data_IF_293181060150
#
_entry.id   IF_293181060150
#
_cell.length_a   1.000
_cell.length_b   1.000
_cell.length_c   1.000
_cell.angle_alpha   90.00
_cell.angle_beta   90.00
_cell.angle_gamma   90.00
#
_symmetry.space_group_name_H-M   'P 1'
#
loop_
_entity.id
_entity.type
_entity.pdbx_description
1 polymer ?
#
# COMPACT_ATOMS: atom_id res chain seq x y z
N UNK A 1 -10.03 -45.18 31.64
CA UNK A 1 -9.44 -43.91 32.15
C UNK A 1 -11.07 -42.94 31.14
N UNK A 2 -12.48 -42.54 31.88
CA UNK A 2 -13.23 -42.01 30.61
C UNK A 2 -12.93 -40.67 30.45
N UNK A 3 -13.32 -40.72 28.95
CA UNK A 3 -13.11 -39.15 28.60
C UNK A 3 -14.12 -38.05 29.18
N UNK A 4 -13.46 -36.98 29.52
CA UNK A 4 -13.87 -35.54 30.18
C UNK A 4 -13.23 -34.35 28.91
N UNK A 5 -14.15 -34.90 28.06
CA UNK A 5 -14.39 -32.76 27.48
C UNK A 5 -12.91 -32.09 26.58
N UNK A 6 -13.29 -32.74 25.20
CA UNK A 6 -12.60 -31.81 24.21
C UNK A 6 -14.02 -30.64 23.73
N UNK A 7 -14.32 -30.17 24.57
CA UNK A 7 -14.96 -29.10 24.17
C UNK A 7 -14.60 -28.02 22.73
N UNK A 8 -15.68 -28.33 21.90
CA UNK A 8 -15.40 -28.04 21.12
C UNK A 8 -14.83 -26.99 20.67
N UNK A 9 -13.32 -26.70 19.95
CA UNK A 9 -12.22 -25.29 20.19
C UNK A 9 -13.54 -24.67 18.59
N UNK A 10 -14.11 -24.60 17.82
CA UNK A 10 -15.63 -24.02 17.45
C UNK A 10 -16.51 -23.27 17.64
N UNK A 11 -16.59 -22.77 19.25
CA UNK A 11 -17.32 -22.19 20.09
C UNK A 11 -16.36 -21.30 21.17
N UNK A 12 -14.87 -21.04 20.89
CA UNK A 12 -14.24 -20.19 21.49
C UNK A 12 -13.66 -18.78 20.79
N UNK A 13 -13.81 -18.62 19.60
CA UNK A 13 -13.23 -17.29 18.53
C UNK A 13 -14.82 -16.94 18.43
N UNK A 14 -14.83 -15.84 19.12
CA UNK A 14 -16.03 -14.86 18.68
C UNK A 14 -16.10 -14.64 16.91
N UNK A 15 -17.61 -15.06 16.36
CA UNK A 15 -17.82 -15.49 15.21
C UNK A 15 -17.89 -13.42 14.65
N UNK A 16 -16.68 -12.60 14.28
CA UNK A 16 -16.64 -11.78 13.75
C UNK A 16 -15.85 -11.76 11.90
N UNK A 17 -16.46 -11.17 11.12
CA UNK A 17 -16.12 -11.46 10.02
C UNK A 17 -15.01 -11.23 9.37
N UNK A 18 -14.13 -10.34 10.27
CA UNK A 18 -13.07 -9.98 9.98
C UNK A 18 -11.80 -10.09 11.13
N UNK A 19 -10.70 -10.19 10.60
CA UNK A 19 -9.82 -10.52 11.20
C UNK A 19 -9.19 -10.19 12.83
N UNK A 20 -9.55 -9.00 12.64
CA UNK A 20 -8.70 -7.39 13.13
C UNK A 20 -10.27 -8.15 14.57
N UNK A 21 -10.93 -8.67 14.59
CA UNK A 21 -12.27 -8.73 15.57
C UNK A 21 -12.08 -9.87 16.15
N UNK A 22 -11.69 -10.91 15.38
CA UNK A 22 -11.29 -12.00 16.18
C UNK A 22 -10.26 -12.35 16.95
N UNK A 23 -9.28 -11.42 16.51
CA UNK A 23 -8.07 -11.42 17.82
C UNK A 23 -8.36 -10.16 18.85
N UNK A 24 -8.76 -9.24 18.95
CA UNK A 24 -9.94 -8.37 19.61
C UNK A 24 -10.50 -9.16 20.65
N UNK A 25 -11.08 -10.23 20.16
CA UNK A 25 -11.96 -10.83 21.18
C UNK A 25 -11.48 -11.83 21.50
N UNK A 26 -10.40 -12.68 21.50
CA UNK A 26 -9.16 -13.60 21.70
C UNK A 26 -8.30 -13.06 22.44
N UNK A 27 -7.94 -11.62 22.72
CA UNK A 27 -6.96 -11.23 23.93
C UNK A 27 -8.05 -10.76 24.72
N UNK A 28 -9.27 -10.11 24.96
CA UNK A 28 -9.85 -9.20 26.14
C UNK A 28 -10.32 -11.14 27.05
N UNK A 29 -10.78 -12.32 26.11
CA UNK A 29 -10.67 -13.37 27.00
C UNK A 29 -9.96 -14.02 27.77
N UNK A 30 -8.52 -13.67 26.95
CA UNK A 30 -7.40 -14.29 27.71
C UNK A 30 -6.77 -13.31 28.88
N UNK A 31 -6.83 -12.03 28.56
CA UNK A 31 -6.94 -11.36 29.76
C UNK A 31 -7.80 -11.23 31.05
N UNK A 32 -8.91 -11.83 30.92
CA UNK A 32 -9.93 -12.05 31.85
C UNK A 32 -9.99 -14.05 31.91
N UNK A 33 -9.21 -14.57 32.02
CA UNK A 33 -8.75 -15.79 32.44
C UNK A 33 -7.34 -15.75 33.83
N UNK A 34 -7.90 -16.64 34.25
CA UNK A 34 -6.71 -16.80 35.10
C UNK A 34 -6.27 -18.80 35.14
N UNK A 35 -5.12 -19.09 35.15
CA UNK A 35 -5.23 -20.37 35.73
C UNK A 35 -5.47 -20.95 37.39
N UNK A 36 -4.91 -22.50 37.83
CA UNK A 36 -5.05 -22.95 38.67
C UNK A 36 -4.44 -22.04 39.87
N UNK A 37 -3.64 -21.67 39.69
CA UNK A 37 -3.07 -20.86 40.16
C UNK A 37 -2.45 -19.20 40.43
N UNK A 38 -3.38 -18.37 39.55
CA UNK A 38 -4.44 -17.31 39.89
C UNK A 38 -3.15 -16.13 38.71
N UNK A 39 -2.53 -16.93 37.99
CA UNK A 39 -1.65 -16.19 36.76
C UNK A 39 -2.64 -15.83 35.59
N UNK A 40 -2.58 -14.69 34.77
CA UNK A 40 -3.33 -14.32 34.07
C UNK A 40 -3.00 -14.99 32.90
N UNK A 41 -4.15 -16.12 32.02
CA UNK A 41 -3.68 -16.72 30.68
C UNK A 41 -3.13 -15.69 29.35
N UNK A 42 -3.78 -14.34 29.52
CA UNK A 42 -2.66 -13.36 28.80
C UNK A 42 -1.20 -13.34 28.76
N UNK A 43 -0.76 -12.68 29.85
CA UNK A 43 0.64 -12.94 30.64
C UNK A 43 1.04 -13.96 29.97
N UNK A 44 0.63 -14.79 30.48
CA UNK A 44 1.17 -16.70 30.47
C UNK A 44 1.81 -16.97 28.66
N UNK A 45 0.57 -16.83 28.12
CA UNK A 45 0.61 -16.52 26.37
C UNK A 45 1.86 -16.08 25.76
N UNK A 46 1.53 -14.79 26.51
CA UNK A 46 2.97 -14.25 26.04
C UNK A 46 4.42 -14.56 26.43
N UNK A 47 4.69 -14.63 27.41
CA UNK A 47 5.64 -15.17 28.10
C UNK A 47 6.17 -16.19 27.39
N UNK A 48 5.13 -17.34 27.11
CA UNK A 48 5.76 -18.66 26.70
C UNK A 48 5.91 -18.48 25.05
N UNK A 49 5.53 -17.26 24.56
CA UNK A 49 5.66 -17.01 23.26
C UNK A 49 7.34 -16.28 23.06
N UNK A 50 7.91 -15.29 24.19
CA UNK A 50 8.98 -14.73 24.24
C UNK A 50 9.85 -15.84 24.65
N UNK A 51 9.69 -16.55 25.06
CA UNK A 51 10.33 -18.05 25.61
C UNK A 51 10.56 -18.85 24.44
N UNK A 52 10.21 -19.20 23.54
CA UNK A 52 9.95 -20.01 22.73
C UNK A 52 10.63 -18.98 21.09
N UNK A 53 11.10 -17.46 21.33
CA UNK A 53 11.50 -16.99 20.06
C UNK A 53 12.96 -16.96 20.23
N UNK A 54 13.57 -17.10 18.93
CA UNK A 54 14.95 -17.08 19.29
C UNK A 54 15.27 -15.81 19.33
N UNK A 55 16.69 -15.49 19.90
CA UNK A 55 16.96 -14.27 20.33
C UNK A 55 17.44 -13.36 19.02
N UNK A 56 17.65 -14.00 17.92
CA UNK A 56 17.85 -12.96 16.79
C UNK A 56 16.98 -12.62 15.84
N UNK A 57 15.46 -12.84 16.60
CA UNK A 57 14.27 -12.01 15.40
C UNK A 57 13.94 -10.88 16.57
N UNK A 58 13.83 -9.84 15.80
CA UNK A 58 13.47 -8.45 16.13
C UNK A 58 12.33 -8.42 16.91
N UNK A 59 11.58 -9.18 16.61
CA UNK A 59 9.99 -9.51 17.59
C UNK A 59 10.05 -9.84 18.87
N UNK A 60 11.05 -10.81 19.47
CA UNK A 60 11.43 -10.96 20.60
C UNK A 60 11.35 -10.22 21.38
N UNK A 61 12.23 -9.01 21.44
CA UNK A 61 12.08 -7.45 21.99
C UNK A 61 11.24 -7.18 22.43
N UNK A 62 10.34 -7.20 21.59
CA UNK A 62 8.92 -6.05 21.55
C UNK A 62 8.02 -7.74 22.08
N UNK A 63 8.20 -8.50 22.54
CA UNK A 63 6.88 -9.52 22.82
C UNK A 63 7.29 -9.70 24.07
N UNK A 64 8.75 -9.54 24.75
CA UNK A 64 9.32 -9.55 26.40
C UNK A 64 8.77 -8.28 26.75
N UNK A 65 8.58 -7.20 26.22
CA UNK A 65 8.87 -5.65 26.61
C UNK A 65 7.24 -5.36 27.09
N UNK A 66 6.47 -6.38 26.40
CA UNK A 66 4.92 -6.70 26.46
C UNK A 66 4.22 -6.99 27.61
N UNK A 67 4.76 -8.59 27.50
CA UNK A 67 4.81 -9.80 28.55
C UNK A 67 5.28 -8.71 30.11
N UNK A 68 6.37 -7.72 30.29
CA UNK A 68 6.70 -7.02 31.36
C UNK A 68 5.31 -5.55 31.88
N UNK A 69 4.96 -5.23 30.37
CA UNK A 69 3.71 -4.39 30.53
C UNK A 69 2.70 -4.97 31.29
N UNK A 70 2.21 -6.14 30.67
CA UNK A 70 1.19 -6.76 31.29
C UNK A 70 1.56 -6.89 32.49
N UNK A 71 2.84 -7.63 33.04
CA UNK A 71 2.66 -8.12 34.39
C UNK A 71 2.76 -6.69 35.27
N UNK A 72 2.87 -5.75 35.15
CA UNK A 72 2.75 -4.36 35.74
C UNK A 72 1.50 -3.79 35.99
N UNK A 73 0.24 -4.27 34.65
CA UNK A 73 -1.30 -3.70 34.83
C UNK A 73 -1.35 -4.68 35.92
N UNK A 74 -1.56 -6.02 35.52
CA UNK A 74 -2.04 -6.88 36.47
C UNK A 74 -1.33 -6.84 38.12
N UNK A 75 -0.52 -6.69 38.21
CA UNK A 75 -0.28 -6.47 39.67
C UNK A 75 -0.68 -5.22 40.07
N UNK A 76 -0.94 -4.02 39.41
CA UNK A 76 -1.38 -2.81 39.66
C UNK A 76 -3.02 -3.10 40.14
N UNK A 77 -3.99 -3.94 39.40
CA UNK A 77 -5.35 -4.25 40.10
C UNK A 77 -5.11 -4.93 41.17
N UNK A 78 -3.98 -5.76 41.84
CA UNK A 78 -4.40 -6.22 43.14
C UNK A 78 -4.35 -5.58 44.35
N UNK A 79 -2.88 -4.36 44.06
CA UNK A 79 -3.07 -3.70 44.93
C UNK A 79 -3.91 -2.21 45.26
N UNK A 80 -5.04 -2.41 44.99
CA UNK A 80 -5.99 -1.45 45.43
C UNK A 80 -7.20 -1.48 46.18
N UNK A 81 -7.13 -2.89 47.05
CA UNK A 81 -7.88 -3.44 48.26
C UNK A 81 -6.92 -3.23 49.32
N UNK A 82 -6.89 -1.84 49.73
CA UNK A 82 -6.97 -1.90 51.53
C UNK A 82 -6.35 -0.64 52.05
N UNK A 83 -7.20 0.31 52.10
CA UNK A 83 -7.07 1.60 52.85
C UNK A 83 -8.23 2.51 53.97
N UNK A 84 -8.16 2.75 55.17
CA UNK A 84 -9.46 2.84 55.91
C UNK A 84 -9.98 4.33 55.90
N UNK A 85 -11.35 4.30 56.45
CA UNK A 85 -12.40 5.26 56.52
C UNK A 85 -12.91 6.19 57.26
N UNK A 86 -12.72 7.47 57.02
CA UNK A 86 -12.93 8.80 57.08
C UNK A 86 -13.79 9.61 56.32
N UNK A 87 -14.27 10.57 56.69
CA UNK A 87 -15.43 10.81 56.97
C UNK A 87 -15.83 11.75 55.16
N UNK A 88 -17.45 11.42 55.32
CA UNK A 88 -18.42 11.83 53.51
C UNK A 88 -18.19 13.75 53.24
N UNK A 89 -17.60 13.24 51.85
CA UNK A 89 -18.25 14.45 51.28
C UNK A 89 -19.01 13.77 49.80
N UNK A 90 -19.67 14.70 49.18
CA UNK A 90 -20.73 14.22 48.75
C UNK A 90 -20.72 13.19 47.79
N UNK A 91 -21.53 12.30 47.31
CA UNK A 91 -21.36 10.91 46.63
C UNK A 91 -20.73 11.64 45.09
N UNK A 92 -20.23 11.07 44.18
CA UNK A 92 -20.04 11.34 42.79
C UNK A 92 -21.07 10.67 42.22
N UNK A 93 -22.04 11.46 41.72
CA UNK A 93 -23.17 11.56 41.09
C UNK A 93 -23.06 9.99 40.09
N UNK A 94 -24.15 9.39 40.07
CA UNK A 94 -24.18 8.10 39.05
C UNK A 94 -23.36 8.93 37.91
N UNK A 95 -23.03 7.98 36.67
CA UNK A 95 -22.09 8.27 35.38
C UNK A 95 -23.72 8.43 34.62
N UNK A 96 -24.05 9.92 33.54
CA UNK A 96 -25.31 9.33 33.05
C UNK A 96 -25.29 9.63 31.38
N UNK A 97 -26.21 8.71 31.29
CA UNK A 97 -25.82 8.59 29.46
C UNK A 97 -25.59 10.13 28.94
N UNK A 98 -26.49 11.32 29.51
CA UNK A 98 -26.02 12.44 28.58
C UNK A 98 -24.55 12.90 29.16
N UNK A 99 -23.67 12.68 29.93
CA UNK A 99 -22.27 12.97 29.95
C UNK A 99 -21.52 11.86 28.81
N UNK A 100 -21.80 10.99 28.57
CA UNK A 100 -21.48 9.80 27.29
C UNK A 100 -22.08 10.63 26.02
N UNK A 101 -22.97 10.74 25.67
CA UNK A 101 -23.67 11.57 24.87
C UNK A 101 -22.34 12.61 24.37
N UNK A 102 -22.21 13.62 25.62
CA UNK A 102 -21.65 14.64 25.35
C UNK A 102 -20.36 14.53 24.87
N UNK A 103 -19.81 13.53 25.48
CA UNK A 103 -17.97 13.24 24.97
C UNK A 103 -18.25 12.93 23.46
N UNK A 104 -19.38 11.59 23.14
CA UNK A 104 -19.50 11.48 22.00
C UNK A 104 -19.66 12.74 20.60
N UNK A 105 -20.50 14.14 20.99
CA UNK A 105 -20.77 14.74 20.44
C UNK A 105 -19.22 15.45 20.23
N UNK A 106 -18.49 15.64 21.59
CA UNK A 106 -17.39 16.57 21.21
C UNK A 106 -15.84 15.98 20.55
N UNK A 107 -16.29 14.28 20.70
CA UNK A 107 -15.25 13.96 19.94
C UNK A 107 -14.48 13.07 20.88
N UNK A 108 -14.63 13.01 22.10
CA UNK A 108 -13.77 12.46 23.20
C UNK A 108 -14.16 10.95 23.31
N UNK A 109 -13.70 10.32 22.49
CA UNK A 109 -14.10 8.20 22.26
C UNK A 109 -13.48 7.39 23.57
N UNK A 110 -12.40 8.21 24.09
CA UNK A 110 -12.23 7.37 25.38
C UNK A 110 -12.91 7.88 26.65
N UNK A 111 -13.27 9.29 27.07
CA UNK A 111 -14.16 9.08 27.95
C UNK A 111 -15.45 8.87 27.95
N UNK A 112 -15.86 9.00 26.25
CA UNK A 112 -17.19 8.41 25.89
C UNK A 112 -17.32 6.64 26.49
N UNK A 113 -16.41 6.04 25.73
CA UNK A 113 -16.36 4.54 25.86
C UNK A 113 -16.25 4.10 27.74
N UNK A 114 -15.59 4.77 28.45
CA UNK A 114 -15.56 4.77 29.56
C UNK A 114 -16.70 4.82 30.47
N UNK A 115 -17.37 5.84 30.14
CA UNK A 115 -18.66 6.17 30.72
C UNK A 115 -19.85 5.05 29.94
N UNK A 116 -19.93 4.73 28.93
CA UNK A 116 -20.24 3.70 28.57
C UNK A 116 -20.47 2.32 28.86
N UNK A 117 -19.12 1.82 29.75
CA UNK A 117 -19.11 0.77 30.21
C UNK A 117 -19.29 0.54 30.95
N UNK A 118 -19.63 2.01 32.34
CA UNK A 118 -19.75 1.94 33.70
C UNK A 118 -21.43 1.95 33.40
N UNK A 119 -22.12 2.00 32.51
CA UNK A 119 -23.53 2.51 32.51
C UNK A 119 -23.90 1.10 32.18
N UNK A 120 -23.18 0.22 31.06
CA UNK A 120 -23.15 -1.23 31.23
C UNK A 120 -23.68 -1.83 32.29
N UNK A 121 -22.12 -1.29 33.20
CA UNK A 121 -21.88 -2.61 34.99
C UNK A 121 -23.05 -1.90 35.66
N UNK A 122 -23.76 -1.04 35.48
CA UNK A 122 -24.64 -0.28 36.26
C UNK A 122 -25.73 -0.87 36.03
N UNK A 123 -26.39 -1.77 34.84
CA UNK A 123 -27.90 -2.37 34.48
C UNK A 123 -28.30 -1.85 33.35
N UNK A 124 -29.17 -2.67 32.45
CA UNK A 124 -28.98 -2.70 30.77
C UNK A 124 -30.18 -1.47 30.84
N UNK A 125 -29.79 -0.12 30.20
CA UNK A 125 -31.32 0.57 30.07
C UNK A 125 -31.98 -0.07 28.91
N UNK A 126 -33.72 0.34 29.23
CA UNK A 126 -34.74 -0.85 29.01
C UNK A 126 -34.67 -0.26 27.32
N UNK A 127 -34.06 1.33 27.04
CA UNK A 127 -34.69 0.84 25.48
C UNK A 127 -33.56 1.02 24.62
N UNK A 128 -32.25 1.23 24.90
CA UNK A 128 -31.31 2.01 24.06
C UNK A 128 -30.06 0.47 23.94
N UNK A 129 -29.86 -0.10 22.75
CA UNK A 129 -28.76 -0.98 22.21
C UNK A 129 -27.32 0.15 22.64
N UNK A 130 -26.31 0.07 23.76
CA UNK A 130 -25.46 1.16 23.48
C UNK A 130 -23.97 0.24 22.68
N UNK A 131 -24.37 -0.44 22.28
CA UNK A 131 -23.49 -1.18 21.34
C UNK A 131 -23.26 -0.60 19.65
N UNK A 132 -24.51 -0.25 19.50
CA UNK A 132 -25.20 -0.21 18.68
C UNK A 132 -25.13 1.30 18.02
N UNK A 133 -25.02 2.47 19.52
CA UNK A 133 -25.34 3.61 19.74
C UNK A 133 -23.55 4.12 18.93
N UNK A 134 -22.88 3.19 19.91
CA UNK A 134 -21.68 3.56 19.71
C UNK A 134 -20.75 3.06 18.21
N UNK A 135 -21.70 2.29 17.85
CA UNK A 135 -20.76 1.72 16.53
C UNK A 135 -21.59 2.76 15.19
N UNK A 136 -22.48 3.24 15.44
CA UNK A 136 -23.20 4.11 14.41
C UNK A 136 -22.46 5.44 14.92
N UNK A 137 -21.89 5.95 15.90
CA UNK A 137 -21.24 7.38 15.91
C UNK A 137 -19.43 7.17 15.44
N UNK A 138 -19.34 6.13 15.88
CA UNK A 138 -18.06 5.67 15.31
C UNK A 138 -17.84 5.70 13.79
N UNK A 139 -18.66 5.20 13.05
CA UNK A 139 -18.76 4.58 11.87
C UNK A 139 -19.05 6.32 11.25
N UNK A 140 -20.02 7.40 11.71
CA UNK A 140 -20.06 8.69 11.07
C UNK A 140 -18.89 9.30 11.42
N UNK A 141 -18.33 9.21 12.41
CA UNK A 141 -17.12 9.97 12.99
C UNK A 141 -15.79 9.65 11.73
N UNK A 142 -16.18 7.96 11.30
CA UNK A 142 -14.99 7.72 9.95
C UNK A 142 -15.34 8.37 8.61
N UNK A 143 -16.78 8.16 8.40
CA UNK A 143 -17.00 9.00 6.94
C UNK A 143 -16.84 10.61 7.38
N UNK A 144 -17.00 11.12 8.61
CA UNK A 144 -16.59 12.13 8.68
C UNK A 144 -15.21 12.61 8.24
N UNK A 145 -14.40 12.30 9.20
CA UNK A 145 -12.87 11.85 8.61
C UNK A 145 -12.01 11.70 7.34
N UNK A 146 -12.90 10.93 6.74
CA UNK A 146 -12.74 10.16 4.87
C UNK A 146 -12.75 11.45 4.33
N UNK A 147 -13.99 11.78 4.14
CA UNK A 147 -14.60 13.44 3.87
C UNK A 147 -13.45 14.40 3.69
N UNK A 148 -13.26 15.02 5.27
CA UNK A 148 -11.97 16.02 5.84
C UNK A 148 -10.38 15.20 5.46
N UNK A 149 -10.43 14.09 5.03
CA UNK A 149 -8.95 14.23 4.16
C UNK A 149 -8.98 14.17 2.87
N UNK A 150 -9.85 13.30 2.43
CA UNK A 150 -10.29 13.89 1.03
C UNK A 150 -10.59 15.23 0.52
N UNK A 151 -11.21 16.10 1.62
CA UNK A 151 -11.23 17.30 0.96
C UNK A 151 -9.54 18.44 1.57
N UNK A 152 -9.30 17.87 2.26
CA UNK A 152 -8.20 18.86 2.22
C UNK A 152 -6.68 18.16 1.42
N UNK A 153 -6.78 17.16 0.80
CA UNK A 153 -6.05 16.46 -0.52
C UNK A 153 -6.29 17.30 -1.56
N UNK A 154 -7.44 17.11 -1.94
CA UNK A 154 -7.95 17.80 -2.83
C UNK A 154 -7.68 19.44 -2.79
N UNK A 155 -8.12 20.07 -2.00
CA UNK A 155 -7.04 21.26 -1.35
C UNK A 155 -5.58 21.92 -2.01
N UNK A 156 -4.83 20.39 -1.37
CA UNK A 156 -3.56 20.74 -1.56
C UNK A 156 -3.42 20.33 -2.95
N UNK A 157 -3.83 19.66 -3.72
CA UNK A 157 -3.72 19.54 -5.38
C UNK A 157 -4.06 20.67 -5.95
N UNK A 158 -5.02 21.34 -5.40
CA UNK A 158 -5.46 22.65 -6.11
C UNK A 158 -4.52 23.90 -6.01
N UNK A 159 -3.46 24.03 -4.41
CA UNK A 159 -2.77 24.86 -4.79
C UNK A 159 -1.38 24.59 -5.09
N UNK A 160 -1.21 23.92 -5.71
CA UNK A 160 0.08 22.87 -6.57
C UNK A 160 -0.08 23.11 -8.40
N UNK A 161 -1.60 22.18 -8.18
CA UNK A 161 -2.22 23.73 -9.71
C UNK A 161 -2.02 24.71 -9.67
N UNK A 162 -1.94 25.78 -8.96
CA UNK A 162 -1.43 27.68 -8.83
C UNK A 162 -0.54 27.64 -9.48
N UNK A 163 0.40 27.15 -9.22
CA UNK A 163 2.26 27.12 -10.00
C UNK A 163 2.55 26.35 -10.78
N UNK A 164 2.67 26.71 -12.01
CA UNK A 164 3.64 26.63 -13.29
C UNK A 164 4.88 25.60 -13.10
N UNK A 165 5.50 26.24 -11.53
CA UNK A 165 6.60 24.89 -11.28
C UNK A 165 6.40 23.99 -10.68
N UNK A 166 4.81 23.58 -9.84
CA UNK A 166 4.78 22.55 -9.15
C UNK A 166 3.43 21.67 -10.18
N UNK A 167 3.04 22.42 -11.49
CA UNK A 167 2.22 21.55 -12.13
C UNK A 167 2.49 20.37 -12.81
N UNK A 168 3.61 20.05 -12.69
CA UNK A 168 3.85 18.02 -12.91
C UNK A 168 3.66 17.38 -11.96
N UNK A 169 3.92 18.30 -10.18
CA UNK A 169 3.22 17.45 -9.46
C UNK A 169 2.21 17.27 -9.53
N UNK A 170 0.95 18.76 -9.24
CA UNK A 170 -0.25 18.52 -9.40
C UNK A 170 -1.17 17.57 -10.44
N UNK A 171 -0.13 17.41 -11.70
CA UNK A 171 -0.85 16.45 -12.32
C UNK A 171 -0.81 15.00 -11.81
N UNK A 172 0.35 14.63 -11.52
CA UNK A 172 0.48 12.91 -10.41
C UNK A 172 -0.41 13.07 -9.42
N UNK A 173 -0.29 14.48 -8.63
CA UNK A 173 -0.91 13.90 -7.39
C UNK A 173 -2.76 14.23 -7.62
N UNK A 174 -3.48 14.92 -9.11
CA UNK A 174 -4.48 14.68 -9.53
C UNK A 174 -5.05 13.41 -9.85
N UNK A 175 -4.20 12.69 -10.70
CA UNK A 175 -4.22 11.14 -11.11
C UNK A 175 -4.22 10.28 -10.16
N UNK A 176 -3.54 10.19 -8.76
CA UNK A 176 -3.52 9.42 -7.63
C UNK A 176 -4.77 9.56 -6.82
N UNK A 177 -5.46 11.13 -7.07
CA UNK A 177 -6.45 11.56 -6.07
C UNK A 177 -7.89 11.02 -6.73
N UNK A 178 -7.88 11.12 -8.00
CA UNK A 178 -8.92 10.24 -9.46
C UNK A 178 -9.09 8.43 -9.37
N UNK A 179 -8.24 7.98 -8.62
CA UNK A 179 -7.92 6.60 -8.80
C UNK A 179 -8.79 6.40 -7.58
N UNK A 180 -8.47 7.11 -6.38
CA UNK A 180 -8.95 6.70 -5.05
C UNK A 180 -10.34 7.32 -4.72
N UNK A 181 -10.83 8.67 -5.61
CA UNK A 181 -12.22 9.32 -5.18
C UNK A 181 -12.38 9.38 -6.77
N UNK A 182 -13.03 8.73 -7.84
CA UNK A 182 -13.27 8.77 -8.87
C UNK A 182 -14.30 9.38 -9.10
N UNK A 183 -14.26 10.40 -10.24
CA UNK A 183 -15.56 11.61 -10.38
C UNK A 183 -15.41 12.42 -9.36
N UNK A 184 -14.86 12.36 -8.04
CA UNK A 184 -14.87 13.68 -7.36
C UNK A 184 -14.32 14.72 -7.98
N UNK A 185 -14.79 16.15 -8.25
CA UNK A 185 -14.05 16.74 -8.97
C UNK A 185 -14.77 18.34 -8.63
N UNK A 186 -15.45 18.65 -7.43
CA UNK A 186 -16.54 19.79 -6.96
C UNK A 186 -15.92 21.14 -7.47
N UNK A 187 -14.80 21.63 -7.30
CA UNK A 187 -14.48 22.80 -8.23
C UNK A 187 -13.52 22.97 -9.86
N UNK A 188 -13.98 21.96 -10.17
CA UNK A 188 -13.55 21.90 -11.77
C UNK A 188 -11.75 21.90 -12.18
N UNK A 189 -11.36 21.43 -10.87
CA UNK A 189 -9.93 21.19 -10.89
C UNK A 189 -9.55 20.59 -12.14
N UNK A 190 -10.04 19.74 -12.49
CA UNK A 190 -9.40 18.80 -13.55
C UNK A 190 -8.86 19.18 -15.15
N UNK A 191 -10.42 20.20 -15.02
CA UNK A 191 -9.98 21.66 -16.59
C UNK A 191 -8.67 22.26 -16.52
N UNK A 192 -7.78 23.13 -15.27
CA UNK A 192 -7.44 23.77 -14.54
C UNK A 192 -6.05 23.13 -14.68
N UNK A 193 -5.63 21.51 -14.29
CA UNK A 193 -5.11 20.92 -14.30
C UNK A 193 -4.54 20.53 -15.87
N UNK A 194 -3.95 20.97 -16.87
CA UNK A 194 -4.23 20.79 -18.14
C UNK A 194 -3.21 19.46 -18.61
N UNK A 195 -4.42 18.26 -18.96
CA UNK A 195 -3.54 17.19 -19.13
C UNK A 195 -2.75 17.26 -20.33
N UNK A 196 -1.70 16.35 -20.16
CA UNK A 196 -0.52 16.76 -20.84
C UNK A 196 -1.24 15.91 -22.59
N UNK A 197 -1.98 17.07 -23.38
CA UNK A 197 -1.83 17.10 -24.50
C UNK A 197 -0.69 17.08 -25.32
N UNK A 198 -0.02 15.78 -25.44
CA UNK A 198 0.99 15.91 -26.14
C UNK A 198 1.83 16.62 -26.37
N UNK A 199 3.13 17.21 -25.99
CA UNK A 199 3.93 18.39 -26.27
C UNK A 199 4.53 18.50 -27.64
N UNK A 200 3.73 18.92 -28.70
CA UNK A 200 4.49 18.49 -30.16
C UNK A 200 5.80 18.24 -30.10
N UNK A 201 6.06 16.81 -30.45
CA UNK A 201 7.24 16.05 -30.41
C UNK A 201 8.03 17.39 -31.07
N UNK A 202 9.34 17.74 -30.53
CA UNK A 202 10.48 18.77 -31.43
C UNK A 202 10.51 18.71 -33.11
N UNK A 203 10.08 19.75 -33.24
CA UNK A 203 10.34 19.42 -35.09
C UNK A 203 11.66 18.70 -35.11
N UNK A 204 11.46 17.45 -35.75
CA UNK A 204 12.85 16.19 -36.50
C UNK A 204 13.52 17.35 -37.52
N UNK A 205 15.19 17.10 -37.21
CA UNK A 205 16.24 17.86 -37.43
C UNK A 205 16.61 17.12 -38.86
N UNK A 206 16.90 18.32 -40.12
CA UNK A 206 17.08 17.25 -41.12
C UNK A 206 18.47 16.44 -40.44
N UNK A 207 19.04 16.09 -39.93
CA UNK A 207 19.75 15.54 -39.22
C UNK A 207 19.19 14.53 -38.58
N UNK A 208 18.44 14.33 -37.49
CA UNK A 208 17.50 13.23 -37.47
C UNK A 208 16.70 12.36 -38.26
N UNK A 209 16.34 13.23 -38.99
CA UNK A 209 15.22 12.23 -40.19
C UNK A 209 16.27 11.88 -41.27
N UNK A 210 17.17 12.54 -41.80
CA UNK A 210 18.44 11.45 -42.37
C UNK A 210 18.95 10.23 -42.02
N UNK A 211 19.78 10.61 -40.05
CA UNK A 211 19.46 8.88 -39.87
C UNK A 211 18.92 8.37 -39.62
N UNK A 212 17.58 8.85 -39.04
CA UNK A 212 16.45 7.82 -39.15
C UNK A 212 16.43 6.88 -40.60
N UNK A 213 16.05 7.56 -41.71
CA UNK A 213 16.53 6.63 -43.19
C UNK A 213 16.96 6.33 -43.16
N UNK A 214 18.57 6.07 -42.96
CA UNK A 214 19.88 5.18 -43.18
C UNK A 214 19.77 4.25 -41.94
N UNK A 215 19.53 4.07 -40.81
CA UNK A 215 19.32 3.66 -39.88
C UNK A 215 18.04 2.59 -40.25
N UNK A 216 16.81 3.02 -41.03
CA UNK A 216 16.15 2.19 -41.05
C UNK A 216 15.90 1.07 -42.56
N UNK A 217 16.44 1.42 -43.29
CA UNK A 217 16.89 1.23 -44.25
C UNK A 217 17.57 -0.05 -44.63
N UNK A 218 17.04 -1.32 -45.09
CA UNK A 218 17.98 -2.62 -44.92
C UNK A 218 18.94 -2.69 -45.68
N UNK A 219 18.85 -2.02 -46.95
CA UNK A 219 20.06 -1.75 -47.88
C UNK A 219 21.47 -1.44 -47.44
N UNK A 220 21.02 -0.48 -46.30
CA UNK A 220 22.25 -0.23 -45.92
C UNK A 220 23.18 -1.15 -44.65
N UNK A 221 24.45 -1.22 -44.61
CA UNK A 221 25.24 -2.07 -43.69
C UNK A 221 24.73 -2.12 -42.34
N UNK A 222 25.11 -2.96 -41.86
CA UNK A 222 24.43 -3.27 -40.21
C UNK A 222 25.35 -2.45 -39.11
N UNK A 223 26.55 -1.82 -39.43
CA UNK A 223 27.25 -1.15 -38.84
C UNK A 223 27.08 0.23 -38.85
N UNK A 224 26.47 0.73 -40.10
CA UNK A 224 26.63 1.80 -40.73
C UNK A 224 24.88 2.43 -39.88
N UNK A 225 23.91 1.65 -39.69
CA UNK A 225 22.91 1.02 -39.40
C UNK A 225 23.03 1.98 -37.70
N UNK A 226 23.56 1.16 -37.27
CA UNK A 226 24.10 0.91 -35.62
C UNK A 226 24.45 2.64 -35.31
N UNK A 227 25.49 3.04 -36.33
CA UNK A 227 26.03 4.41 -35.85
C UNK A 227 25.59 5.08 -36.03
N UNK A 228 24.39 5.51 -37.24
CA UNK A 228 23.05 6.30 -37.36
C UNK A 228 22.35 6.25 -36.06
N UNK A 229 21.95 4.50 -35.43
CA UNK A 229 21.13 4.70 -34.42
C UNK A 229 21.51 5.10 -33.18
N UNK A 230 22.85 5.01 -32.47
CA UNK A 230 23.94 5.98 -31.40
C UNK A 230 24.00 7.43 -31.80
N UNK A 231 23.93 7.91 -32.91
CA UNK A 231 23.53 9.23 -32.82
C UNK A 231 22.18 9.44 -32.63
N UNK A 232 21.31 9.25 -33.18
CA UNK A 232 19.59 9.58 -32.83
C UNK A 232 19.76 9.15 -31.16
N UNK A 233 20.14 8.49 -30.59
CA UNK A 233 20.46 8.60 -29.00
C UNK A 233 20.92 9.66 -28.36
N UNK A 234 21.66 9.89 -28.68
CA UNK A 234 22.24 11.65 -28.58
C UNK A 234 21.44 12.69 -28.93
N UNK A 235 21.04 12.60 -30.12
CA UNK A 235 20.02 14.10 -30.70
C UNK A 235 18.71 13.99 -30.09
N UNK A 236 17.86 12.61 -29.83
CA UNK A 236 16.65 12.57 -29.86
C UNK A 236 16.26 11.63 -30.57
N UNK A 237 15.83 10.05 -30.59
CA UNK A 237 14.99 9.58 -31.23
C UNK A 237 13.82 9.92 -31.39
N UNK A 238 12.99 9.84 -32.67
CA UNK A 238 11.37 10.21 -32.73
C UNK A 238 10.59 9.77 -33.01
N UNK A 239 11.34 7.95 -33.57
CA UNK A 239 10.29 7.11 -33.49
C UNK A 239 8.94 6.55 -32.48
N UNK A 240 7.80 6.27 -33.36
CA UNK A 240 6.45 6.24 -32.51
C UNK A 240 6.73 5.13 -31.48
N UNK A 241 6.92 5.10 -30.03
CA UNK A 241 7.39 3.96 -29.24
C UNK A 241 8.74 3.92 -28.66
N UNK A 242 9.30 5.06 -28.80
CA UNK A 242 10.85 5.26 -28.07
C UNK A 242 10.64 6.68 -27.62
N UNK A 243 11.11 6.50 -26.38
CA UNK A 243 11.21 7.40 -25.46
C UNK A 243 10.01 8.40 -24.46
N UNK A 244 9.89 8.99 -24.05
CA UNK A 244 8.79 8.90 -22.96
C UNK A 244 7.65 9.75 -23.89
N UNK A 245 6.11 9.45 -23.31
CA UNK A 245 5.08 10.61 -23.32
C UNK A 245 4.93 11.71 -22.57
N UNK A 246 4.21 12.81 -22.92
CA UNK A 246 4.37 14.14 -22.32
C UNK A 246 4.41 14.14 -20.82
N UNK A 247 3.69 13.26 -20.36
CA UNK A 247 3.00 12.62 -19.03
C UNK A 247 4.15 12.03 -18.16
N UNK A 248 5.52 11.87 -19.20
CA UNK A 248 6.85 10.92 -18.22
C UNK A 248 6.35 9.78 -18.14
N UNK A 249 5.64 8.97 -18.63
CA UNK A 249 5.20 7.52 -18.88
C UNK A 249 6.09 6.64 -20.28
N UNK A 250 6.93 5.53 -20.76
CA UNK A 250 7.25 5.34 -21.84
C UNK A 250 6.10 5.31 -22.69
N UNK A 251 6.85 5.66 -23.72
CA UNK A 251 5.99 5.93 -25.16
C UNK A 251 6.13 4.16 -25.25
N UNK A 252 4.90 3.54 -26.37
CA UNK A 252 5.17 2.22 -26.31
C UNK A 252 4.58 1.71 -27.57
N UNK A 253 5.31 1.58 -28.93
CA UNK A 253 4.36 0.98 -30.30
C UNK A 253 3.87 -0.22 -30.28
N UNK A 254 2.42 -0.29 -29.79
CA UNK A 254 1.99 -1.97 -29.50
C UNK A 254 1.84 -2.06 -31.38
N UNK A 255 2.32 -3.53 -31.18
CA UNK A 255 2.25 -3.88 -32.75
C UNK A 255 1.28 -5.74 -31.94
N UNK A 256 -0.11 -6.00 -32.60
CA UNK A 256 -0.83 -6.86 -32.42
C UNK A 256 -0.50 -8.22 -33.17
N UNK A 257 -0.28 -8.78 -32.58
CA UNK A 257 0.25 -10.60 -32.91
C UNK A 257 -1.30 -11.22 -32.96
N UNK A 258 -2.07 -11.38 -34.14
CA UNK A 258 -2.71 -12.58 -34.04
C UNK A 258 -2.58 -13.72 -33.71
N UNK A 259 -3.93 -14.10 -32.53
CA UNK A 259 -3.87 -15.84 -32.27
C UNK A 259 -3.69 -16.43 -33.34
N UNK A 260 -3.75 -17.94 -33.07
CA UNK A 260 -3.63 -19.02 -33.79
C UNK A 260 -2.81 -19.84 -33.67
N UNK A 261 -2.98 -20.90 -34.12
CA UNK A 261 -1.62 -22.28 -34.37
C UNK A 261 -0.46 -22.09 -34.92
N UNK A 262 0.90 -21.92 -34.05
CA UNK A 262 1.93 -21.66 -34.30
C UNK A 262 3.02 -23.19 -34.16
N UNK A 263 3.91 -22.98 -35.15
CA UNK A 263 5.09 -24.09 -34.42
C UNK A 263 6.18 -23.09 -34.00
N UNK A 264 6.66 -23.58 -32.73
CA UNK A 264 7.41 -23.57 -32.18
C UNK A 264 8.47 -24.26 -31.61
N UNK A 265 9.83 -24.02 -31.32
CA UNK A 265 11.05 -25.02 -31.87
C UNK A 265 11.80 -25.93 -33.21
N UNK A 266 12.35 -26.36 -32.47
CA UNK A 266 12.90 -27.51 -34.09
C UNK A 266 13.63 -26.91 -34.60
N UNK A 267 14.61 -25.74 -34.08
CA UNK A 267 15.72 -24.86 -35.23
C UNK A 267 16.75 -25.30 -34.74
N UNK A 268 17.86 -26.84 -35.32
CA UNK A 268 18.76 -26.97 -34.89
C UNK A 268 20.07 -25.91 -34.50
N UNK A 269 20.08 -25.03 -35.06
CA UNK A 269 20.92 -23.76 -34.99
C UNK A 269 20.80 -22.97 -33.59
N UNK A 270 19.72 -23.07 -33.06
CA UNK A 270 19.62 -22.22 -32.06
C UNK A 270 20.10 -22.97 -30.29
N UNK A 271 20.50 -21.46 -29.45
CA UNK A 271 20.61 -22.29 -28.41
C UNK A 271 19.65 -22.83 -27.74
N UNK A 272 20.17 -23.60 -27.16
CA UNK A 272 19.08 -24.80 -26.12
C UNK A 272 17.59 -25.17 -26.70
N UNK A 273 17.66 -25.63 -28.05
CA UNK A 273 16.55 -25.77 -28.76
C UNK A 273 15.75 -26.80 -28.56
N UNK A 274 14.55 -26.49 -28.07
CA UNK A 274 13.04 -27.12 -27.44
C UNK A 274 12.85 -28.18 -29.10
N UNK A 275 12.52 -29.46 -29.04
CA UNK A 275 11.23 -30.33 -30.13
C UNK A 275 10.66 -29.55 -30.48
N UNK A 276 9.83 -29.49 -31.79
CA UNK A 276 9.34 -28.92 -32.50
C UNK A 276 8.18 -28.94 -32.33
N UNK A 277 6.97 -28.03 -32.00
CA UNK A 277 5.74 -28.33 -31.34
C UNK A 277 4.68 -27.44 -31.71
N UNK A 278 3.45 -27.90 -31.85
CA UNK A 278 2.37 -26.65 -32.57
C UNK A 278 1.53 -26.10 -31.44
N UNK A 279 1.63 -25.18 -31.14
CA UNK A 279 0.83 -24.61 -29.99
C UNK A 279 0.06 -23.46 -30.47
N UNK A 280 -1.15 -23.23 -29.59
CA UNK A 280 -2.21 -22.48 -29.70
C UNK A 280 -1.79 -21.12 -29.27
N UNK A 281 -1.64 -19.89 -29.05
CA UNK A 281 -1.45 -18.83 -28.84
C UNK A 281 -2.43 -17.80 -29.01
N UNK A 282 -3.36 -17.42 -27.94
CA UNK A 282 -4.27 -16.21 -27.87
C UNK A 282 -3.68 -14.83 -28.67
N UNK A 283 -4.87 -14.35 -29.11
CA UNK A 283 -4.47 -12.88 -29.91
C UNK A 283 -3.71 -12.06 -28.61
N UNK A 284 -2.12 -11.13 -28.53
CA UNK A 284 -1.82 -10.17 -27.61
C UNK A 284 -0.98 -9.41 -28.34
N UNK A 285 -0.25 -8.45 -27.67
CA UNK A 285 0.27 -7.09 -28.13
C UNK A 285 1.73 -7.37 -27.74
N UNK A 286 2.79 -6.53 -28.84
CA UNK A 286 3.90 -6.97 -28.38
C UNK A 286 4.78 -5.56 -28.77
N UNK A 287 5.68 -5.22 -28.10
CA UNK A 287 6.11 -3.53 -28.15
C UNK A 287 7.46 -3.70 -29.45
N UNK A 288 6.62 -2.89 -30.38
CA UNK A 288 7.72 -2.85 -31.87
C UNK A 288 9.28 -2.58 -31.31
N UNK A 289 9.27 -1.83 -30.56
CA UNK A 289 11.15 -1.73 -29.96
C UNK A 289 11.19 -2.11 -28.43
N UNK A 290 12.35 -2.80 -28.73
CA UNK A 290 12.56 -3.04 -26.47
C UNK A 290 12.73 -1.71 -26.00
N UNK A 291 12.62 -1.57 -25.16
CA UNK A 291 12.54 -1.06 -23.78
C UNK A 291 14.03 0.48 -23.70
N UNK A 292 13.91 1.30 -24.00
CA UNK A 292 15.25 2.31 -23.85
C UNK A 292 15.71 2.40 -22.74
N UNK A 293 16.86 2.85 -22.42
CA UNK A 293 17.52 2.94 -21.21
C UNK A 293 16.54 4.01 -20.69
N UNK A 294 16.15 5.08 -21.30
CA UNK A 294 15.55 6.71 -21.16
C UNK A 294 13.87 6.48 -20.67
N UNK A 295 13.84 5.19 -21.08
CA UNK A 295 12.09 4.96 -20.94
C UNK A 295 12.35 3.83 -19.39
N UNK A 296 13.12 3.31 -19.22
CA UNK A 296 13.58 2.85 -18.22
C UNK A 296 14.60 3.43 -17.01
N UNK A 297 14.72 4.45 -17.02
CA UNK A 297 14.81 5.71 -15.93
C UNK A 297 13.72 6.27 -15.39
N UNK A 298 12.72 6.44 -16.40
CA UNK A 298 11.06 6.78 -16.05
C UNK A 298 10.77 5.88 -14.48
N UNK A 299 10.88 4.34 -14.75
CA UNK A 299 10.48 3.50 -13.99
C UNK A 299 11.87 3.28 -12.88
N UNK A 300 12.95 3.99 -12.71
CA UNK A 300 13.74 3.81 -11.96
C UNK A 300 13.08 5.21 -11.11
N UNK A 301 13.40 6.73 -11.36
CA UNK A 301 12.53 7.60 -11.03
C UNK A 301 11.03 7.76 -10.12
N UNK A 302 10.48 6.85 -10.45
CA UNK A 302 8.94 6.63 -10.16
C UNK A 302 8.98 5.42 -8.90
N UNK A 303 10.60 5.22 -8.17
CA UNK A 303 10.30 4.12 -7.88
C UNK A 303 9.93 2.75 -7.63
N UNK A 304 10.14 2.70 -9.15
CA UNK A 304 9.58 0.98 -9.28
C UNK A 304 10.10 0.26 -8.88
N UNK A 305 10.91 0.12 -7.95
CA UNK A 305 12.07 -1.28 -7.32
C UNK A 305 11.31 -1.02 -5.90
N UNK A 306 11.41 -0.36 -5.35
CA UNK A 306 9.98 -0.41 -3.76
C UNK A 306 8.85 -0.82 -3.87
N UNK A 307 7.75 -0.14 -4.90
CA UNK A 307 6.42 -0.92 -5.15
C UNK A 307 6.44 -2.49 -5.04
N UNK A 308 6.27 -3.23 -4.29
CA UNK A 308 6.53 -4.67 -3.84
C UNK A 308 5.21 -5.11 -5.38
N UNK A 309 3.89 -4.23 -5.51
CA UNK A 309 3.19 -5.05 -6.30
C UNK A 309 3.57 -5.34 -7.84
N UNK A 310 4.88 -5.31 -7.95
CA UNK A 310 5.62 -5.11 -9.12
C UNK A 310 6.27 -6.56 -9.62
N UNK A 311 6.91 -7.32 -8.44
CA UNK A 311 7.83 -8.28 -8.27
C UNK A 311 7.37 -9.14 -7.47
N UNK A 312 5.90 -9.60 -7.65
CA UNK A 312 5.13 -10.58 -6.37
C UNK A 312 6.04 -12.13 -7.27
N UNK A 313 5.87 -12.22 -8.34
CA UNK A 313 6.58 -13.61 -8.69
C UNK A 313 8.09 -13.42 -8.75
N UNK A 314 9.27 -12.36 -8.63
CA UNK A 314 10.19 -12.77 -8.08
C UNK A 314 10.49 -12.39 -6.67
N UNK A 315 9.52 -11.94 -5.97
CA UNK A 315 9.72 -12.51 -4.38
C UNK A 315 8.95 -13.62 -4.16
N UNK A 316 8.06 -14.25 -4.82
CA UNK A 316 7.86 -15.57 -4.66
C UNK A 316 8.88 -16.81 -4.73
N UNK A 317 9.96 -15.92 -5.93
CA UNK A 317 10.95 -16.93 -6.38
C UNK A 317 12.59 -16.90 -5.67
N UNK A 318 12.38 -15.97 -4.25
CA UNK A 318 13.31 -15.43 -3.73
C UNK A 318 14.35 -14.26 -4.09
N UNK A 319 13.97 -13.52 -5.45
CA UNK A 319 14.64 -12.87 -6.43
C UNK A 319 14.76 -11.67 -5.71
N UNK A 320 13.79 -11.24 -5.37
CA UNK A 320 13.22 -9.58 -5.02
C UNK A 320 13.17 -9.44 -3.21
N UNK A 321 13.39 -8.69 -2.81
CA UNK A 321 13.18 -8.50 -0.97
C UNK A 321 13.30 -6.69 -1.04
N UNK A 322 12.39 -6.36 -0.74
CA UNK A 322 12.30 -4.92 0.06
C UNK A 322 13.67 -4.22 0.55
N UNK A 323 14.01 -3.41 -0.13
CA UNK A 323 15.75 -2.39 0.68
C UNK A 323 16.45 -3.31 0.32
N UNK A 324 16.61 -4.52 -0.40
CA UNK A 324 18.32 -4.97 -1.17
C UNK A 324 18.00 -5.81 -2.80
N UNK A 325 17.19 -4.61 -3.43
CA UNK A 325 17.13 -4.20 -4.36
C UNK A 325 18.38 -3.59 -5.09
N UNK A 326 19.17 -3.88 -5.80
CA UNK A 326 20.38 -2.92 -6.01
C UNK A 326 19.85 -2.22 -7.60
N UNK A 327 19.76 -1.09 -7.03
CA UNK A 327 19.01 -0.46 -8.24
C UNK A 327 20.53 0.20 -9.46
N UNK A 328 20.54 0.21 -9.83
CA UNK A 328 21.58 0.46 -11.04
C UNK A 328 21.15 2.00 -11.75
N UNK A 329 22.33 2.38 -10.84
CA UNK A 329 22.36 4.08 -11.85
C UNK A 329 23.38 4.14 -12.27
N UNK A 330 23.30 3.68 -13.53
CA UNK A 330 24.14 4.30 -14.18
C UNK A 330 24.25 5.74 -14.14
N UNK A 331 25.87 6.29 -14.02
CA UNK A 331 26.59 7.83 -14.02
C UNK A 331 25.62 8.37 -15.05
N UNK A 332 24.90 9.04 -15.64
CA UNK A 332 24.00 10.02 -16.51
C UNK A 332 24.48 11.16 -16.25
N UNK A 333 24.75 11.30 -14.70
CA UNK A 333 25.42 12.97 -14.47
C UNK A 333 26.31 13.37 -14.99
N UNK A 334 27.23 12.21 -15.63
CA UNK A 334 28.57 12.90 -16.39
C UNK A 334 28.45 13.04 -18.05
N UNK A 335 27.35 12.24 -18.21
CA UNK A 335 26.80 12.79 -19.78
C UNK A 335 26.50 13.84 -20.35
N UNK A 336 25.44 14.17 -19.02
CA UNK A 336 24.75 15.76 -19.57
C UNK A 336 25.51 17.20 -19.39
N UNK A 337 26.82 16.86 -18.73
CA UNK A 337 27.40 17.95 -17.66
C UNK A 337 28.52 18.05 -19.31
N UNK A 338 28.56 17.21 -20.35
CA UNK A 338 29.34 17.36 -21.49
C UNK A 338 28.84 17.93 -22.70
N UNK A 339 27.64 18.29 -22.81
CA UNK A 339 26.82 18.79 -23.77
C UNK A 339 25.90 20.37 -23.37
N UNK A 340 26.23 20.57 -22.38
CA UNK A 340 25.87 22.02 -21.83
C UNK A 340 27.03 23.13 -21.81
#
# INVERSE_FOLDING_TARGET
MECVGFLALTSVIPETRDAVGRVAGLIARLLNQENEQGENALLLFVQVLADNTPPGIACRRDLVALAEALARKVGQEETKESRPIAPSSPRPTAPTLEEALQFLNEGDDEKAFDLVRKLKEGGSLRFLDLDQLIATALHHREEEQRTRARDAAYAEIRVLAQSRFTLPQARRAWAEFQAEHPGHDPEELGSLIPQPEAAPKPRVSAEQQTLLDTMLDPTVPPPERAKAGQRLAVLGDQRPGVGLRADGVPDIAWVEVPGGKCRIGGDKDAYQSLPAQEVDIPTFWMAKYPVTNWQYQAFVADRGYEEETWWTEAKANGMWRAGQVKVWTWAWDKVQQKVM
#
